data_IF_284211485322
#
_entry.id   IF_284211485322
#
_cell.length_a   1.000
_cell.length_b   1.000
_cell.length_c   1.000
_cell.angle_alpha   90.00
_cell.angle_beta   90.00
_cell.angle_gamma   90.00
#
_symmetry.space_group_name_H-M   'P 1'
#
loop_
_entity.id
_entity.type
_entity.pdbx_description
1 polymer ?
#
# COMPACT_ATOMS: atom_id res chain seq x y z
N UNK A 1 47.74 19.75 39.35
CA UNK A 1 47.20 19.38 38.74
C UNK A 1 47.93 19.32 37.42
N UNK A 2 47.28 17.43 37.34
CA UNK A 2 47.86 16.75 36.18
C UNK A 2 46.90 17.04 35.27
N UNK A 3 46.94 17.46 33.92
CA UNK A 3 46.01 17.52 32.70
C UNK A 3 45.52 15.79 32.39
N UNK A 4 43.99 16.01 32.52
CA UNK A 4 43.67 14.44 31.97
C UNK A 4 43.85 14.31 30.58
N UNK A 5 44.48 13.83 29.72
CA UNK A 5 44.90 13.54 28.18
C UNK A 5 43.53 12.77 27.33
N UNK A 6 43.01 12.43 28.55
CA UNK A 6 41.47 11.16 27.67
C UNK A 6 40.72 12.54 27.05
N UNK A 7 40.43 13.90 27.58
CA UNK A 7 39.65 14.73 26.61
C UNK A 7 40.27 15.44 25.46
N UNK A 8 41.40 15.18 24.85
CA UNK A 8 41.86 16.09 23.83
C UNK A 8 41.29 15.46 23.04
N UNK A 9 41.29 16.04 21.55
CA UNK A 9 41.20 15.53 20.21
C UNK A 9 43.16 14.87 19.62
N UNK A 10 42.82 14.50 18.46
CA UNK A 10 43.90 14.29 17.86
C UNK A 10 45.58 15.30 17.53
N UNK A 11 44.87 16.18 16.72
CA UNK A 11 45.36 17.17 16.97
C UNK A 11 46.29 18.08 18.11
N UNK A 12 45.17 17.96 19.22
CA UNK A 12 45.49 18.82 20.44
C UNK A 12 46.68 17.65 20.80
N UNK A 13 46.97 16.64 20.86
CA UNK A 13 47.37 15.54 21.48
C UNK A 13 49.19 15.64 20.69
N UNK A 14 48.94 15.66 19.40
CA UNK A 14 50.16 15.80 18.41
C UNK A 14 51.05 17.19 18.77
N UNK A 15 50.12 17.75 18.97
CA UNK A 15 50.67 19.36 19.35
C UNK A 15 51.10 19.51 20.80
N UNK A 16 50.57 18.71 21.76
CA UNK A 16 51.24 18.83 22.86
C UNK A 16 52.34 17.78 23.08
N UNK A 17 52.56 16.91 22.12
CA UNK A 17 54.26 16.01 22.26
C UNK A 17 54.88 16.57 21.21
N UNK A 18 54.24 17.53 20.33
CA UNK A 18 55.61 18.19 19.46
C UNK A 18 56.57 19.38 20.37
N UNK A 19 55.49 20.22 21.45
CA UNK A 19 55.30 21.25 22.51
C UNK A 19 56.05 21.34 23.39
N UNK A 20 56.02 19.71 24.27
CA UNK A 20 56.47 18.94 25.61
C UNK A 20 58.24 18.86 25.35
N UNK A 21 58.90 19.60 26.36
CA UNK A 21 60.22 19.22 26.60
C UNK A 21 60.47 17.50 27.35
N UNK A 22 60.65 16.81 26.26
CA UNK A 22 60.35 15.32 26.34
C UNK A 22 61.54 15.17 27.00
N UNK A 23 62.61 15.83 27.89
CA UNK A 23 64.08 15.26 28.67
C UNK A 23 63.36 15.57 29.94
N UNK A 24 62.38 16.80 30.35
CA UNK A 24 62.29 16.86 31.50
C UNK A 24 61.09 15.88 32.11
N UNK A 25 59.81 15.60 31.17
CA UNK A 25 58.76 15.18 31.60
C UNK A 25 58.62 13.82 30.86
N UNK A 26 58.77 12.72 30.99
CA UNK A 26 58.92 11.19 30.49
C UNK A 26 57.60 10.83 30.62
N UNK A 27 56.89 11.17 31.22
CA UNK A 27 56.02 10.36 32.10
C UNK A 27 54.44 11.32 31.51
N UNK A 28 54.72 12.30 31.10
CA UNK A 28 53.47 12.78 30.35
C UNK A 28 53.75 12.47 29.08
N UNK A 29 54.80 12.17 28.44
CA UNK A 29 54.63 11.67 26.88
C UNK A 29 54.00 10.62 26.93
N UNK A 30 54.46 9.69 27.75
CA UNK A 30 53.48 8.48 27.67
C UNK A 30 52.27 8.34 27.88
N UNK A 31 51.66 9.18 28.64
CA UNK A 31 50.37 9.56 29.38
C UNK A 31 49.50 10.11 27.73
N UNK A 32 50.24 10.79 26.81
CA UNK A 32 49.64 11.54 25.80
C UNK A 32 50.09 10.64 24.48
N UNK A 33 50.96 9.45 24.50
CA UNK A 33 51.10 8.38 23.43
C UNK A 33 50.22 7.03 23.78
N UNK A 34 49.48 7.16 25.09
CA UNK A 34 48.96 5.96 25.63
C UNK A 34 47.78 6.21 25.20
N UNK A 35 47.23 7.69 24.97
CA UNK A 35 45.97 8.28 24.64
C UNK A 35 45.74 8.53 23.61
N UNK A 36 46.73 8.76 22.58
CA UNK A 36 47.01 8.27 21.09
C UNK A 36 46.69 7.31 20.59
N UNK A 37 47.54 6.31 21.31
CA UNK A 37 47.27 4.86 20.97
C UNK A 37 45.63 4.09 21.55
N UNK A 38 44.91 4.68 22.11
CA UNK A 38 43.86 4.00 22.23
C UNK A 38 42.45 5.49 21.72
N UNK A 39 43.10 6.36 20.88
CA UNK A 39 42.22 7.16 20.07
C UNK A 39 42.22 5.99 18.68
N UNK A 40 43.71 5.68 18.39
CA UNK A 40 43.74 4.79 17.17
C UNK A 40 43.48 3.74 17.19
N UNK A 41 43.48 2.86 18.16
CA UNK A 41 42.25 1.70 18.67
C UNK A 41 40.67 1.70 18.28
N UNK A 42 40.24 2.61 18.50
CA UNK A 42 39.37 2.69 18.47
C UNK A 42 38.71 3.23 17.08
N UNK A 43 39.93 4.24 16.20
CA UNK A 43 39.82 4.58 14.92
C UNK A 43 39.46 3.16 14.03
N UNK A 44 40.44 2.38 14.15
CA UNK A 44 40.57 0.64 14.00
C UNK A 44 39.25 0.08 13.80
N UNK A 45 38.46 0.24 15.11
CA UNK A 45 37.21 -0.55 15.02
C UNK A 45 36.22 -0.09 14.56
N UNK A 46 36.07 0.89 13.44
CA UNK A 46 35.29 1.79 13.08
C UNK A 46 34.83 1.72 11.81
N UNK A 47 35.79 0.71 10.99
CA UNK A 47 35.30 0.49 9.30
C UNK A 47 34.38 -0.98 10.02
N UNK A 48 33.20 -0.44 9.98
CA UNK A 48 31.92 -1.08 9.70
C UNK A 48 32.05 -0.45 7.99
N UNK A 49 31.66 -1.46 7.29
CA UNK A 49 31.66 -0.87 5.96
C UNK A 49 30.79 0.76 5.48
N UNK A 50 31.03 1.69 5.18
CA UNK A 50 30.65 2.96 4.88
C UNK A 50 29.34 2.27 4.23
N UNK A 51 28.39 2.39 4.65
CA UNK A 51 27.17 2.70 4.56
C UNK A 51 26.72 3.22 3.06
N UNK A 52 26.74 2.55 2.02
CA UNK A 52 26.25 3.21 0.70
C UNK A 52 25.16 3.74 0.65
N UNK A 53 25.33 5.22 1.09
CA UNK A 53 23.84 6.08 1.07
C UNK A 53 23.73 6.50 -0.42
N UNK A 54 22.87 5.83 -1.36
CA UNK A 54 22.03 5.85 -2.13
C UNK A 54 21.53 7.32 -2.47
N UNK A 55 22.80 8.79 -3.34
CA UNK A 55 21.68 9.32 -3.41
C UNK A 55 21.25 9.42 -4.94
N UNK A 56 20.05 10.44 -5.49
CA UNK A 56 19.81 10.71 -6.35
C UNK A 56 20.46 11.43 -7.66
N UNK A 57 20.88 11.11 -8.65
CA UNK A 57 21.84 11.72 -9.94
C UNK A 57 20.69 12.98 -9.74
N UNK A 58 21.57 14.08 -11.00
CA UNK A 58 20.50 15.56 -11.06
C UNK A 58 20.22 14.81 -12.52
N UNK A 59 18.77 15.57 -12.65
CA UNK A 59 17.98 14.79 -13.68
C UNK A 59 18.15 16.14 -14.65
N UNK A 60 18.08 15.90 -16.07
CA UNK A 60 18.09 16.73 -17.24
C UNK A 60 16.75 17.09 -17.44
N UNK A 61 16.29 18.34 -17.99
CA UNK A 61 15.34 19.07 -18.24
C UNK A 61 14.17 18.38 -18.97
N UNK A 62 14.70 16.85 -20.17
CA UNK A 62 13.94 16.46 -20.96
C UNK A 62 13.08 15.00 -19.84
N UNK A 63 14.21 14.75 -18.92
CA UNK A 63 14.04 13.96 -18.32
C UNK A 63 12.58 14.64 -17.22
N UNK A 64 12.97 15.67 -16.85
CA UNK A 64 11.80 16.23 -15.93
C UNK A 64 10.44 16.56 -16.60
N UNK A 65 10.30 16.88 -18.21
CA UNK A 65 9.42 16.74 -19.09
C UNK A 65 7.96 15.55 -19.02
N UNK A 66 9.51 14.41 -19.50
CA UNK A 66 9.38 13.01 -19.56
C UNK A 66 8.27 12.56 -18.55
N UNK A 67 8.91 12.86 -17.06
CA UNK A 67 8.11 12.42 -16.14
C UNK A 67 6.64 12.81 -15.43
N UNK A 68 6.84 14.69 -15.80
CA UNK A 68 5.43 15.20 -15.43
C UNK A 68 4.29 14.86 -16.53
N UNK A 69 4.84 14.25 -18.03
CA UNK A 69 3.80 13.79 -18.68
C UNK A 69 3.47 12.83 -18.20
N UNK A 70 4.08 11.62 -18.09
CA UNK A 70 3.86 10.44 -17.64
C UNK A 70 2.97 10.62 -16.16
N UNK A 71 3.30 11.33 -15.36
CA UNK A 71 2.36 11.17 -13.83
C UNK A 71 1.43 11.84 -14.46
N UNK A 72 1.28 13.22 -15.29
CA UNK A 72 -0.45 13.44 -15.77
C UNK A 72 -1.10 12.12 -15.95
N UNK A 73 -0.14 11.53 -17.29
CA UNK A 73 -1.00 10.37 -17.62
C UNK A 73 -1.53 9.37 -16.50
N UNK A 74 -1.00 9.48 -15.46
CA UNK A 74 -1.23 8.45 -14.68
C UNK A 74 -2.15 8.53 -13.60
N UNK A 75 -2.19 10.00 -13.48
CA UNK A 75 -3.11 10.89 -12.88
C UNK A 75 -4.32 10.87 -13.29
N UNK A 76 -4.78 11.25 -14.80
CA UNK A 76 -5.85 11.16 -15.71
C UNK A 76 -6.51 9.76 -15.70
N UNK A 77 -5.42 8.78 -16.05
CA UNK A 77 -5.64 7.89 -16.35
C UNK A 77 -6.55 6.92 -14.69
N UNK A 78 -5.90 7.21 -13.52
CA UNK A 78 -6.23 6.71 -12.77
C UNK A 78 -7.80 7.41 -12.26
N UNK A 79 -8.07 8.66 -12.87
CA UNK A 79 -9.31 9.28 -12.41
C UNK A 79 -10.07 8.73 -12.97
N UNK A 80 -9.88 8.26 -14.40
CA UNK A 80 -11.06 7.61 -15.42
C UNK A 80 -11.42 5.99 -14.66
N UNK A 81 -9.95 5.48 -14.36
CA UNK A 81 -10.03 4.05 -13.94
C UNK A 81 -11.21 4.34 -12.28
N UNK A 82 -10.84 5.28 -11.43
CA UNK A 82 -11.85 5.80 -10.44
C UNK A 82 -13.37 5.98 -10.76
N UNK A 83 -13.46 6.76 -11.72
CA UNK A 83 -14.90 7.26 -12.08
C UNK A 83 -15.57 5.71 -12.52
N UNK A 84 -14.99 4.97 -13.53
CA UNK A 84 -15.06 3.69 -14.01
C UNK A 84 -16.04 2.97 -12.43
N UNK A 85 -14.96 3.09 -11.44
CA UNK A 85 -15.14 2.14 -10.27
C UNK A 85 -16.21 2.54 -9.39
N UNK A 86 -16.45 3.49 -9.60
CA UNK A 86 -17.84 4.34 -8.85
C UNK A 86 -18.75 4.05 -8.43
N UNK A 87 -19.46 3.17 -9.71
CA UNK A 87 -20.58 2.52 -9.91
C UNK A 87 -20.54 1.12 -8.68
N UNK A 88 -19.40 0.37 -9.16
CA UNK A 88 -19.28 -0.50 -8.13
C UNK A 88 -19.89 -0.38 -6.09
N UNK A 89 -19.20 1.00 -5.63
CA UNK A 89 -19.70 1.33 -4.74
C UNK A 89 -21.65 1.59 -4.40
N UNK A 90 -21.99 1.34 -5.53
CA UNK A 90 -23.49 2.35 -5.61
C UNK A 90 -24.48 0.78 -5.95
N UNK A 91 -24.09 0.04 -6.57
CA UNK A 91 -24.31 -0.72 -7.07
C UNK A 91 -24.23 -2.25 -6.65
N UNK A 92 -25.98 -3.13 -6.47
CA UNK A 92 -26.04 -4.40 -5.66
C UNK A 92 -25.80 -5.27 -7.14
N UNK A 93 -24.61 -5.63 -7.44
CA UNK A 93 -24.56 -6.53 -8.56
C UNK A 93 -23.94 -8.04 -8.26
N UNK A 94 -24.45 -9.25 -8.30
CA UNK A 94 -24.81 -10.63 -7.75
C UNK A 94 -24.57 -11.13 -9.39
N UNK A 95 -23.07 -11.51 -9.12
CA UNK A 95 -22.08 -12.53 -10.35
C UNK A 95 -22.69 -13.85 -10.72
N UNK A 96 -22.49 -14.18 -11.62
CA UNK A 96 -23.85 -15.53 -11.52
C UNK A 96 -22.83 -16.83 -10.93
N UNK A 97 -23.31 -18.12 -10.33
CA UNK A 97 -22.44 -18.47 -9.67
C UNK A 97 -21.67 -19.18 -10.61
N UNK A 98 -21.55 -19.77 -11.94
CA UNK A 98 -20.32 -19.88 -12.89
C UNK A 98 -19.07 -19.02 -12.89
N UNK A 99 -19.90 -17.85 -12.80
CA UNK A 99 -18.68 -16.83 -13.50
C UNK A 99 -17.70 -16.66 -11.83
N UNK A 100 -18.51 -16.75 -11.08
CA UNK A 100 -17.84 -16.84 -9.46
C UNK A 100 -16.13 -17.29 -9.24
N UNK A 101 -16.29 -18.64 -9.76
CA UNK A 101 -14.80 -19.42 -9.73
C UNK A 101 -13.71 -18.52 -10.66
N UNK A 102 -14.03 -18.18 -12.12
CA UNK A 102 -13.15 -17.97 -12.57
C UNK A 102 -12.88 -16.71 -12.60
N UNK A 103 -13.35 -15.55 -11.90
CA UNK A 103 -12.90 -13.98 -11.28
C UNK A 103 -12.44 -14.12 -10.37
N UNK A 104 -12.57 -14.99 -9.34
CA UNK A 104 -11.78 -15.27 -7.98
C UNK A 104 -10.04 -15.80 -8.93
N UNK A 105 -10.06 -16.61 -9.61
CA UNK A 105 -8.78 -16.72 -10.13
C UNK A 105 -8.21 -15.32 -10.31
N UNK A 106 -8.84 -14.71 -11.30
CA UNK A 106 -8.17 -13.77 -12.18
C UNK A 106 -7.91 -12.38 -11.17
N UNK A 107 -8.96 -12.35 -10.06
CA UNK A 107 -8.68 -11.14 -9.32
C UNK A 107 -7.21 -11.49 -8.58
N UNK A 108 -6.99 -12.70 -7.93
CA UNK A 108 -5.98 -13.93 -7.66
C UNK A 108 -4.64 -13.42 -8.15
N UNK A 109 -5.10 -13.84 -9.55
CA UNK A 109 -3.73 -13.70 -10.83
C UNK A 109 -3.07 -12.31 -10.81
N UNK A 110 -4.00 -11.64 -11.03
CA UNK A 110 -4.15 -9.93 -11.11
C UNK A 110 -3.69 -9.35 -9.96
N UNK A 111 -3.96 -9.46 -8.58
CA UNK A 111 -3.27 -9.49 -7.45
C UNK A 111 -1.81 -9.80 -6.98
N UNK A 112 -1.40 -11.24 -7.19
CA UNK A 112 -0.17 -11.31 -7.17
C UNK A 112 1.10 -10.96 -8.40
N UNK A 113 0.46 -10.68 -9.85
CA UNK A 113 1.43 -9.98 -10.76
C UNK A 113 1.19 -8.62 -9.88
N UNK A 114 0.62 -7.92 -9.22
CA UNK A 114 0.86 -6.25 -8.92
C UNK A 114 1.62 -6.64 -7.78
N UNK A 115 1.60 -6.94 -6.73
CA UNK A 115 2.32 -7.61 -5.65
C UNK A 115 3.97 -7.78 -6.15
N UNK A 116 4.02 -8.91 -6.99
CA UNK A 116 5.42 -8.67 -7.88
C UNK A 116 6.12 -7.64 -7.98
N UNK A 117 5.36 -7.46 -9.35
CA UNK A 117 5.85 -5.70 -9.52
C UNK A 117 6.10 -5.09 -8.54
N UNK A 118 5.16 -4.99 -8.20
CA UNK A 118 5.21 -3.74 -7.00
C UNK A 118 6.76 -3.98 -5.79
N UNK A 119 6.44 -4.89 -5.35
CA UNK A 119 7.73 -5.31 -4.55
C UNK A 119 9.60 -5.31 -5.46
N UNK A 120 9.43 -5.50 -6.57
CA UNK A 120 10.50 -5.51 -8.35
C UNK A 120 10.57 -4.21 -7.74
N UNK A 121 10.06 -3.45 -8.07
CA UNK A 121 9.69 -1.81 -8.69
C UNK A 121 10.53 -0.85 -6.38
N UNK A 122 9.74 -1.34 -5.64
CA UNK A 122 10.00 -0.79 -4.38
C UNK A 122 11.40 -1.39 -3.73
N UNK A 123 11.30 -2.84 -3.80
CA UNK A 123 13.17 -3.56 -3.84
C UNK A 123 14.21 -2.81 -4.60
N UNK A 124 13.81 -2.16 -5.92
CA UNK A 124 14.96 -1.40 -6.60
C UNK A 124 15.55 -0.52 -6.08
N UNK A 125 17.34 -0.08 -6.16
CA UNK A 125 17.72 0.77 -5.80
C UNK A 125 17.80 1.69 -6.29
N UNK A 126 16.62 2.19 -7.11
CA UNK A 126 16.22 3.48 -7.73
C UNK A 126 15.16 4.05 -6.85
N UNK A 127 14.75 3.14 -6.13
CA UNK A 127 13.49 3.78 -5.62
C UNK A 127 13.77 3.86 -3.88
N UNK A 128 14.98 3.15 -3.62
CA UNK A 128 15.43 3.66 -2.30
C UNK A 128 16.31 5.29 -2.46
N UNK A 129 17.30 5.18 -3.64
CA UNK A 129 17.72 6.67 -3.92
C UNK A 129 16.71 7.86 -3.69
N UNK A 130 15.58 7.60 -4.65
CA UNK A 130 14.00 8.47 -4.09
C UNK A 130 13.87 8.41 -2.78
N UNK A 131 13.43 7.56 -2.47
CA UNK A 131 13.02 7.91 -1.47
C UNK A 131 13.66 8.43 0.23
N UNK A 132 15.19 8.15 -0.12
CA UNK A 132 16.20 8.69 0.79
C UNK A 132 16.58 10.45 0.63
N UNK A 133 16.47 10.38 -0.54
CA UNK A 133 16.51 12.09 -1.10
C UNK A 133 15.01 12.86 -0.54
N UNK A 134 13.79 12.18 -0.28
CA UNK A 134 12.84 12.59 0.20
C UNK A 134 12.02 12.79 1.80
N UNK A 135 13.02 11.60 2.32
CA UNK A 135 13.68 11.56 3.80
C UNK A 135 14.89 12.79 3.94
N UNK A 136 15.37 12.99 3.58
CA UNK A 136 16.04 14.02 3.80
C UNK A 136 15.96 15.31 3.48
N UNK A 137 14.99 15.53 2.38
CA UNK A 137 14.20 16.99 2.13
C UNK A 137 13.17 17.24 3.51
N UNK A 138 13.13 16.31 4.11
CA UNK A 138 12.14 16.20 5.36
C UNK A 138 12.68 16.26 6.63
N UNK A 139 13.98 16.39 6.64
CA UNK A 139 15.28 16.52 7.74
C UNK A 139 15.14 14.65 8.22
N UNK A 140 14.80 14.02 7.74
CA UNK A 140 14.72 12.52 8.03
C UNK A 140 15.97 11.71 7.82
N UNK A 141 16.50 11.03 8.68
CA UNK A 141 17.46 9.75 8.64
C UNK A 141 17.47 9.09 7.53
N UNK A 142 18.29 9.13 6.39
CA UNK A 142 18.16 7.90 5.04
C UNK A 142 18.21 6.44 5.72
N UNK A 143 17.46 5.43 5.04
CA UNK A 143 17.16 4.06 4.90
C UNK A 143 18.72 3.64 4.46
N UNK A 144 19.21 2.63 5.18
CA UNK A 144 20.02 1.30 4.37
C UNK A 144 19.63 0.84 3.59
N UNK A 145 20.18 -0.09 2.29
CA UNK A 145 19.92 -0.74 1.98
C UNK A 145 19.48 -2.34 2.37
N UNK A 146 20.12 -2.51 3.63
CA UNK A 146 19.72 -3.69 4.05
C UNK A 146 18.64 -3.54 5.31
N UNK A 147 17.90 -2.49 5.40
CA UNK A 147 17.07 -1.99 6.33
C UNK A 147 15.96 -3.19 6.42
N UNK A 148 15.61 -3.52 7.89
CA UNK A 148 14.31 -4.57 8.00
C UNK A 148 13.13 -4.04 7.39
N UNK A 149 13.34 -2.27 7.63
CA UNK A 149 12.14 -1.47 7.82
C UNK A 149 12.01 -1.28 6.38
N UNK A 150 12.89 -1.45 5.55
CA UNK A 150 12.77 -0.91 3.79
C UNK A 150 11.78 -2.37 3.47
N UNK A 151 12.59 -3.40 3.64
CA UNK A 151 11.68 -4.75 3.45
C UNK A 151 10.45 -5.10 3.44
N UNK A 152 10.15 -4.33 5.68
CA UNK A 152 8.17 -4.78 5.64
C UNK A 152 7.84 -3.53 4.94
N UNK A 153 8.63 -2.10 4.61
CA UNK A 153 7.47 -1.42 3.97
C UNK A 153 7.34 -1.63 2.61
N UNK A 154 8.11 -2.00 1.78
CA UNK A 154 7.71 -2.50 0.59
C UNK A 154 6.94 -3.51 1.11
N UNK A 155 6.57 -4.81 1.15
CA UNK A 155 6.14 -5.77 1.13
C UNK A 155 4.40 -5.91 1.58
N UNK A 156 4.53 -4.46 2.74
CA UNK A 156 3.09 -3.76 3.33
C UNK A 156 3.19 -3.46 2.23
N UNK A 157 3.44 -2.50 1.55
CA UNK A 157 2.69 -1.56 0.66
C UNK A 157 2.34 -2.27 -0.74
N UNK A 158 3.35 -3.16 -0.84
CA UNK A 158 2.93 -4.37 -2.17
C UNK A 158 1.65 -4.83 -1.88
N UNK A 159 1.49 -5.82 -0.72
CA UNK A 159 0.28 -6.45 0.35
C UNK A 159 -1.36 -5.56 -0.45
N UNK A 160 -0.56 -4.41 0.35
CA UNK A 160 -2.13 -3.39 -0.15
C UNK A 160 -2.80 -3.02 -1.10
N UNK A 161 -1.49 -2.87 -2.03
CA UNK A 161 -1.65 -2.35 -3.33
C UNK A 161 -2.35 -3.62 -4.11
N UNK A 162 -1.98 -4.64 -3.83
CA UNK A 162 -2.29 -5.90 -4.52
C UNK A 162 -3.34 -6.63 -3.73
N UNK A 163 -4.33 -6.32 -2.80
CA UNK A 163 -5.46 -6.55 -2.18
C UNK A 163 -6.40 -5.64 -2.78
N UNK A 164 -5.75 -4.33 -3.11
CA UNK A 164 -6.80 -3.91 -3.60
C UNK A 164 -7.10 -3.77 -4.91
N UNK A 165 -6.36 -4.21 -6.31
CA UNK A 165 -6.42 -4.57 -6.94
C UNK A 165 -7.26 -5.95 -7.37
N UNK A 166 -7.03 -6.93 -6.27
CA UNK A 166 -7.86 -8.05 -6.18
C UNK A 166 -9.69 -7.64 -5.73
N UNK A 167 -8.93 -7.08 -5.53
CA UNK A 167 -11.09 -6.51 -5.06
C UNK A 167 -11.57 -5.86 -5.94
N UNK A 168 -10.66 -4.71 -6.66
CA UNK A 168 -11.03 -4.00 -8.25
C UNK A 168 -11.85 -4.77 -8.94
N UNK A 169 -10.56 -5.95 -9.61
CA UNK A 169 -11.29 -6.97 -10.61
C UNK A 169 -12.06 -7.95 -9.80
N UNK A 170 -12.24 -8.26 -8.61
CA UNK A 170 -13.12 -9.41 -8.47
C UNK A 170 -14.42 -8.44 -8.08
N UNK A 171 -14.47 -7.29 -8.03
CA UNK A 171 -16.03 -6.84 -7.68
C UNK A 171 -16.38 -5.76 -9.08
N UNK A 172 -15.03 -4.61 -9.22
CA UNK A 172 -15.52 -4.08 -10.20
C UNK A 172 -15.60 -4.18 -11.91
N UNK A 173 -14.88 -5.28 -11.85
CA UNK A 173 -14.29 -5.64 -13.43
C UNK A 173 -16.43 -6.49 -13.87
N UNK A 174 -16.61 -6.93 -13.31
CA UNK A 174 -18.17 -7.99 -13.38
C UNK A 174 -19.03 -6.55 -13.52
N UNK A 175 -19.21 -5.33 -12.81
CA UNK A 175 -20.18 -4.12 -12.62
C UNK A 175 -19.65 -3.41 -14.24
N UNK A 176 -18.70 -2.74 -14.47
CA UNK A 176 -18.08 -2.44 -15.21
C UNK A 176 -18.28 -3.19 -16.59
N UNK A 177 -18.19 -4.15 -16.62
CA UNK A 177 -18.55 -5.14 -17.78
C UNK A 177 -20.14 -4.90 -17.99
N UNK A 178 -21.00 -5.65 -16.83
CA UNK A 178 -22.76 -5.67 -17.28
C UNK A 178 -23.00 -4.17 -17.25
N UNK A 179 -22.64 -2.94 -17.31
CA UNK A 179 -23.04 -1.80 -17.52
C UNK A 179 -22.00 -0.95 -18.66
N UNK A 180 -21.51 -1.41 -19.54
CA UNK A 180 -20.76 -0.51 -20.35
C UNK A 180 -20.17 -1.73 -21.91
N UNK A 181 -20.37 -3.11 -21.60
CA UNK A 181 -20.17 -3.90 -22.59
C UNK A 181 -21.07 -4.83 -22.88
N UNK A 182 -21.32 -5.41 -21.87
CA UNK A 182 -22.36 -6.72 -22.09
C UNK A 182 -24.05 -5.65 -22.32
N UNK A 183 -24.84 -6.11 -22.97
CA UNK A 183 -25.89 -6.23 -23.61
C UNK A 183 -27.02 -6.63 -22.05
N UNK A 184 -27.60 -5.84 -21.52
CA UNK A 184 -28.17 -6.08 -20.33
C UNK A 184 -29.48 -5.87 -20.56
N UNK A 185 -30.60 -6.77 -19.92
CA UNK A 185 -32.14 -6.51 -20.43
C UNK A 185 -32.42 -6.67 -19.20
N UNK A 186 -33.61 -5.65 -18.93
CA UNK A 186 -34.65 -5.46 -17.77
C UNK A 186 -35.34 -6.86 -17.36
N UNK A 187 -34.90 -6.94 -15.88
CA UNK A 187 -35.60 -8.56 -15.63
C UNK A 187 -35.85 -8.39 -14.26
N UNK A 188 -36.34 -9.73 -13.46
CA UNK A 188 -36.57 -9.81 -12.43
C UNK A 188 -35.70 -11.08 -11.68
N UNK A 189 -35.62 -11.51 -10.67
CA UNK A 189 -34.99 -12.49 -9.95
C UNK A 189 -35.60 -12.89 -9.05
N UNK A 190 -36.52 -14.08 -8.66
CA UNK A 190 -36.69 -14.50 -7.34
C UNK A 190 -35.48 -15.18 -6.62
N UNK A 191 -35.55 -14.70 -5.32
CA UNK A 191 -34.28 -15.36 -4.37
C UNK A 191 -35.10 -15.08 -3.00
N UNK A 192 -33.63 -16.07 -2.11
CA UNK A 192 -34.31 -16.36 -0.97
C UNK A 192 -33.58 -15.75 -0.25
N UNK A 193 -34.01 -14.90 1.19
CA UNK A 193 -33.23 -14.50 1.69
C UNK A 193 -32.70 -15.45 3.13
N UNK A 194 -31.48 -15.46 2.65
CA UNK A 194 -30.38 -16.41 3.26
C UNK A 194 -30.44 -15.76 5.35
N UNK A 195 -30.07 -14.54 5.35
CA UNK A 195 -29.72 -14.01 7.01
C UNK A 195 -30.43 -12.13 6.52
N UNK A 196 -30.78 -11.88 7.65
CA UNK A 196 -31.03 -10.41 7.56
C UNK A 196 -30.67 -10.15 8.84
N UNK A 197 -29.72 -8.57 8.81
CA UNK A 197 -29.45 -7.85 9.82
C UNK A 197 -29.91 -7.74 11.12
N UNK A 198 -29.72 -7.67 12.16
CA UNK A 198 -30.59 -6.81 13.43
C UNK A 198 -31.28 -6.28 13.61
N UNK A 199 -30.75 -4.87 12.80
CA UNK A 199 -32.08 -3.46 12.04
C UNK A 199 -31.45 -3.33 11.49
N UNK A 200 -32.45 -2.55 10.60
CA UNK A 200 -32.31 -1.54 9.52
C UNK A 200 -31.24 -0.42 9.66
N UNK A 201 -29.95 -0.50 8.85
CA UNK A 201 -28.85 0.77 9.23
C UNK A 201 -28.77 1.26 7.95
N UNK A 202 -29.26 2.80 7.93
CA UNK A 202 -28.62 3.83 6.88
C UNK A 202 -26.80 4.22 7.01
N UNK A 203 -26.47 3.54 6.31
CA UNK A 203 -24.51 3.89 5.84
C UNK A 203 -24.59 3.22 4.70
N UNK A 204 -23.41 2.92 4.24
CA UNK A 204 -23.18 2.47 2.93
C UNK A 204 -23.86 1.51 2.35
N UNK A 205 -23.87 0.30 2.71
CA UNK A 205 -25.57 -0.02 2.21
C UNK A 205 -26.58 0.22 3.26
N UNK A 206 -27.49 0.31 2.60
CA UNK A 206 -29.10 0.47 3.59
C UNK A 206 -29.17 -0.63 3.42
N UNK A 207 -30.24 -1.16 4.40
CA UNK A 207 -30.56 -2.59 4.19
C UNK A 207 -30.21 -3.69 3.86
N UNK A 208 -29.23 -3.79 3.97
CA UNK A 208 -28.79 -5.21 3.62
C UNK A 208 -29.22 -6.10 3.69
N UNK A 209 -29.95 -7.27 2.47
CA UNK A 209 -30.72 -8.47 2.66
C UNK A 209 -29.22 -9.44 2.23
N UNK A 210 -29.02 -10.59 2.79
CA UNK A 210 -28.26 -11.99 2.44
C UNK A 210 -29.49 -12.54 1.47
N UNK A 211 -28.50 -13.31 0.92
CA UNK A 211 -29.18 -14.51 -0.37
C UNK A 211 -28.37 -15.29 -0.36
N UNK A 212 -29.36 -16.35 -0.34
CA UNK A 212 -29.46 -18.10 -0.28
C UNK A 212 -27.98 -18.77 -1.51
N UNK A 213 -28.72 -17.68 -2.68
CA UNK A 213 -28.29 -18.85 -3.80
C UNK A 213 -26.98 -17.89 -3.96
N UNK A 214 -26.56 -17.04 -3.64
CA UNK A 214 -25.40 -16.33 -4.04
C UNK A 214 -24.44 -16.33 -2.47
N UNK A 215 -24.28 -17.53 -1.96
CA UNK A 215 -23.92 -17.37 -0.71
C UNK A 215 -22.07 -18.02 -0.89
N UNK A 216 -21.85 -18.82 -2.43
CA UNK A 216 -20.41 -18.58 -2.55
C UNK A 216 -19.70 -17.96 -2.91
N UNK A 217 -19.98 -16.40 -2.73
CA UNK A 217 -19.68 -15.00 -3.22
C UNK A 217 -19.36 -14.36 -2.10
N UNK A 218 -18.24 -13.77 -1.99
CA UNK A 218 -17.94 -12.41 -1.17
C UNK A 218 -18.98 -10.94 -1.22
N UNK A 219 -19.69 -11.25 -1.42
CA UNK A 219 -20.63 -10.22 -1.63
C UNK A 219 -22.35 -11.31 -2.28
N UNK A 220 -22.87 -11.76 -1.43
CA UNK A 220 -23.59 -12.42 -1.44
C UNK A 220 -25.22 -11.65 -0.55
N UNK A 221 -25.14 -10.24 -0.60
CA UNK A 221 -26.03 -9.32 0.16
C UNK A 221 -26.17 -7.93 -1.17
N UNK A 222 -27.52 -7.94 -0.92
CA UNK A 222 -28.16 -6.78 -1.86
C UNK A 222 -28.12 -5.65 -0.77
N UNK A 223 -28.28 -4.49 -1.67
CA UNK A 223 -28.43 -2.77 -0.67
C UNK A 223 -29.71 -2.26 -1.30
N UNK A 224 -30.07 -1.14 -0.63
CA UNK A 224 -30.90 -0.03 -1.34
C UNK A 224 -32.57 -1.31 -2.00
N UNK A 225 -32.67 -2.36 -1.75
CA UNK A 225 -33.54 -2.66 -2.78
C UNK A 225 -35.31 -2.77 -2.45
N UNK A 226 -35.52 -2.39 -0.96
CA UNK A 226 -36.23 -1.95 -0.28
C UNK A 226 -36.53 -0.83 0.86
N UNK A 227 -37.78 0.00 0.70
CA UNK A 227 -37.82 1.02 1.70
C UNK A 227 -37.66 0.31 3.49
N UNK A 228 -37.43 1.06 4.33
CA UNK A 228 -37.33 0.52 5.67
C UNK A 228 -38.63 0.05 6.13
N UNK A 229 -39.77 0.12 5.23
CA UNK A 229 -41.28 -0.24 6.18
C UNK A 229 -41.09 -1.68 5.35
N UNK A 230 -41.02 -1.83 4.53
CA UNK A 230 -40.86 -3.25 3.95
C UNK A 230 -39.64 -4.07 4.04
N UNK A 231 -38.54 -3.71 4.61
CA UNK A 231 -37.57 -4.21 5.36
C UNK A 231 -37.52 -4.78 6.41
N UNK A 232 -38.08 -4.10 7.31
CA UNK A 232 -38.68 -4.72 8.59
C UNK A 232 -39.94 -6.16 8.72
N UNK A 233 -40.25 -6.04 8.18
CA UNK A 233 -41.44 -6.92 7.34
C UNK A 233 -40.85 -8.18 6.69
N UNK A 234 -39.40 -7.87 6.39
CA UNK A 234 -38.76 -9.51 5.77
C UNK A 234 -38.35 -10.29 7.02
N UNK A 235 -38.16 -11.70 6.59
CA UNK A 235 -38.18 -12.79 7.41
C UNK A 235 -36.53 -13.72 6.54
N UNK A 236 -36.26 -14.41 7.27
CA UNK A 236 -35.03 -15.56 6.88
C UNK A 236 -35.87 -16.27 5.78
N UNK A 237 -35.47 -17.34 5.03
CA UNK A 237 -36.16 -18.12 4.42
C UNK A 237 -37.27 -17.44 3.45
N UNK A 238 -37.40 -16.30 3.83
CA UNK A 238 -38.83 -15.89 2.71
C UNK A 238 -38.43 -15.45 1.44
N UNK A 239 -38.86 -15.95 0.43
CA UNK A 239 -38.56 -15.72 -1.62
C UNK A 239 -39.05 -13.96 -1.18
N UNK A 240 -37.69 -13.44 -2.17
CA UNK A 240 -38.72 -12.12 -2.32
C UNK A 240 -38.68 -12.07 -3.81
N UNK A 241 -38.69 -10.45 -4.83
CA UNK A 241 -38.72 -10.54 -6.01
C UNK A 241 -37.68 -9.78 -6.54
N UNK A 242 -36.17 -9.50 -6.87
CA UNK A 242 -35.93 -8.65 -7.19
C UNK A 242 -35.56 -7.94 -8.54
N UNK A 243 -35.71 -6.62 -8.64
CA UNK A 243 -35.91 -5.98 -9.88
C UNK A 243 -34.25 -5.21 -10.26
N UNK A 244 -34.23 -5.88 -11.43
CA UNK A 244 -33.04 -4.90 -11.93
C UNK A 244 -33.14 -5.10 -13.50
N UNK A 245 -31.37 -5.49 -13.83
CA UNK A 245 -31.15 -5.93 -15.09
C UNK A 245 -30.06 -6.97 -15.21
N UNK A 246 -30.38 -8.05 -16.15
CA UNK A 246 -29.48 -9.48 -16.30
C UNK A 246 -28.67 -8.82 -17.58
N UNK A 247 -27.14 -9.63 -17.36
CA UNK A 247 -26.35 -10.16 -18.23
C UNK A 247 -25.90 -11.26 -18.09
N UNK A 248 -25.22 -11.53 -19.01
CA UNK A 248 -24.61 -12.94 -19.41
C UNK A 248 -23.77 -13.21 -17.87
N UNK A 249 -22.95 -12.65 -17.41
CA UNK A 249 -22.01 -12.19 -16.48
C UNK A 249 -22.88 -12.22 -14.78
N UNK A 250 -23.76 -12.04 -14.75
CA UNK A 250 -25.10 -11.62 -13.93
C UNK A 250 -26.14 -10.75 -13.38
N UNK A 251 -26.49 -10.39 -12.41
CA UNK A 251 -27.81 -9.77 -12.40
C UNK A 251 -27.35 -8.42 -11.67
N UNK A 252 -27.82 -7.37 -11.90
CA UNK A 252 -28.11 -6.22 -11.44
C UNK A 252 -29.14 -5.50 -10.38
N UNK A 253 -29.26 -5.41 -9.20
CA UNK A 253 -30.42 -4.85 -8.56
C UNK A 253 -30.73 -3.86 -8.46
N UNK A 254 -31.56 -3.05 -9.10
CA UNK A 254 -32.17 -1.76 -8.97
C UNK A 254 -32.86 -1.28 -7.46
N UNK A 255 -32.47 -0.04 -7.42
CA UNK A 255 -33.28 0.43 -5.87
C UNK A 255 -34.41 0.78 -6.60
N UNK A 256 -35.71 0.55 -5.22
CA UNK A 256 -37.07 0.76 -5.48
C UNK A 256 -37.47 1.96 -5.09
N UNK A 257 -36.43 2.43 -4.45
CA UNK A 257 -36.96 3.95 -4.17
C UNK A 257 -37.50 5.23 -5.08
N UNK A 258 -38.68 4.76 -6.20
CA UNK A 258 -38.96 6.38 -6.59
C UNK A 258 -39.89 6.80 -5.46
#
# INVERSE_FOLDING_TARGET
MTPDYSRYSKAELEEALRTIDKARFPERVEKILQALASLEANEDHSTAPEQEILLPEPQTHEQMQRKLLGSLGLIFGGLILGAMLLPVYFHSFLLDNEMVTPFKWVALTAGLIVFVATCKKMLHTSYLRKANAELLAKGKKPMTVDSPRRVYGAIGTALLVALFTALAVYRGAPVALHLYVLDASTATEQVTIAKLPRRFRKKHCNGKIYLAEYSAQFFDYVCQVTPRSQWEQLRPEQRIRLHGSRSELGFLARDTSF
#
